data_IF_546741224178
#
_entry.id   IF_546741224178
#
_cell.length_a   1.000
_cell.length_b   1.000
_cell.length_c   1.000
_cell.angle_alpha   90.00
_cell.angle_beta   90.00
_cell.angle_gamma   90.00
#
_symmetry.space_group_name_H-M   'P 1'
#
loop_
_entity.id
_entity.type
_entity.pdbx_description
1 polymer ?
#
# COMPACT_ATOMS: atom_id res chain seq x y z
N UNK A 1 -11.67 -14.39 16.67
CA UNK A 1 -12.10 -14.68 15.34
C UNK A 1 -10.58 -14.23 14.44
N UNK A 2 -10.23 -14.99 13.64
CA UNK A 2 -9.21 -14.48 12.57
C UNK A 2 -9.12 -13.20 11.88
N UNK A 3 -7.76 -12.90 12.20
CA UNK A 3 -7.90 -11.61 10.70
C UNK A 3 -8.16 -11.80 9.11
N UNK A 4 -8.42 -11.18 8.29
CA UNK A 4 -8.37 -11.96 7.06
C UNK A 4 -6.78 -11.33 6.34
N UNK A 5 -6.09 -12.12 5.68
CA UNK A 5 -5.18 -11.40 4.76
C UNK A 5 -5.67 -10.53 3.66
N UNK A 6 -5.03 -9.16 3.07
CA UNK A 6 -5.76 -8.88 1.75
C UNK A 6 -4.49 -8.97 0.54
N UNK A 7 -5.11 -9.37 -0.10
CA UNK A 7 -3.97 -8.52 -1.11
C UNK A 7 -4.58 -7.33 -2.11
N UNK A 8 -3.99 -6.30 -2.26
CA UNK A 8 -4.51 -5.18 -2.82
C UNK A 8 -3.45 -5.06 -4.40
N UNK A 9 -3.75 -4.47 -5.72
CA UNK A 9 -2.78 -3.88 -5.89
C UNK A 9 -3.13 -2.31 -5.79
N UNK A 10 -1.51 -1.72 -5.77
CA UNK A 10 -1.59 -0.65 -5.28
C UNK A 10 -1.33 0.49 -5.96
N UNK A 11 -1.78 0.09 -7.78
CA UNK A 11 -2.23 0.70 -8.78
C UNK A 11 -0.90 1.92 -9.31
N UNK A 12 -1.27 2.74 -10.54
CA UNK A 12 -0.22 4.13 -10.75
C UNK A 12 -0.52 5.09 -9.26
N UNK A 13 0.80 5.45 -9.28
CA UNK A 13 0.99 6.62 -7.78
C UNK A 13 -0.29 7.73 -8.52
N UNK A 14 -0.41 7.60 -9.55
CA UNK A 14 -1.58 8.88 -9.99
C UNK A 14 -3.30 8.37 -9.21
N UNK A 15 -3.23 6.96 -9.27
CA UNK A 15 -4.60 6.26 -8.53
C UNK A 15 -5.21 7.12 -7.63
N UNK A 16 -4.70 7.72 -7.04
CA UNK A 16 -5.41 8.28 -5.89
C UNK A 16 -6.08 10.46 -5.97
N UNK A 17 -5.65 10.29 -7.13
CA UNK A 17 -6.05 11.80 -7.95
C UNK A 17 -6.92 10.98 -9.23
N UNK A 18 -7.27 10.73 -9.67
CA UNK A 18 -8.05 10.02 -10.62
C UNK A 18 -10.01 9.89 -10.15
N UNK A 19 -10.72 9.83 -10.91
CA UNK A 19 -11.56 8.99 -10.20
C UNK A 19 -12.19 7.78 -11.05
N UNK A 20 -11.69 6.83 -10.20
CA UNK A 20 -11.77 5.12 -10.72
C UNK A 20 -12.01 4.23 -9.33
N UNK A 21 -12.87 3.17 -10.19
CA UNK A 21 -13.82 2.47 -8.70
C UNK A 21 -12.77 1.87 -7.96
N UNK A 22 -11.44 1.73 -8.22
CA UNK A 22 -10.10 1.51 -7.49
C UNK A 22 -9.94 2.28 -6.33
N UNK A 23 -9.98 3.42 -6.76
CA UNK A 23 -9.76 4.69 -5.77
C UNK A 23 -10.45 4.34 -4.15
N UNK A 24 -11.85 4.31 -4.69
CA UNK A 24 -13.48 4.40 -4.14
C UNK A 24 -13.04 3.45 -3.51
N UNK A 25 -12.97 1.80 -3.84
CA UNK A 25 -12.75 0.42 -3.27
C UNK A 25 -11.29 0.32 -2.13
N UNK A 26 -10.18 1.17 -2.56
CA UNK A 26 -9.15 1.27 -1.37
C UNK A 26 -9.60 2.48 -0.13
N UNK A 27 -10.39 3.00 -0.35
CA UNK A 27 -10.65 4.18 0.78
C UNK A 27 -11.86 3.50 1.32
N UNK A 28 -12.84 3.17 1.25
CA UNK A 28 -13.92 1.65 1.96
C UNK A 28 -13.43 0.83 2.31
N UNK A 29 -12.38 0.59 2.07
CA UNK A 29 -11.55 -1.09 2.59
C UNK A 29 -11.67 -0.66 3.85
N UNK A 30 -11.30 -0.08 4.22
CA UNK A 30 -10.63 0.06 6.14
C UNK A 30 -12.04 0.15 7.06
N UNK A 31 -12.80 0.28 6.04
CA UNK A 31 -14.29 0.51 6.92
C UNK A 31 -15.25 -1.07 7.51
N UNK A 32 -14.82 -1.55 5.99
CA UNK A 32 -15.74 -2.82 5.91
C UNK A 32 -14.25 -4.42 6.97
N UNK A 33 -13.57 -4.27 7.00
CA UNK A 33 -11.89 -5.12 7.81
C UNK A 33 -12.68 -4.50 9.75
N UNK A 34 -12.47 -5.68 10.40
CA UNK A 34 -12.14 -6.16 11.64
C UNK A 34 -11.03 -4.93 12.19
N UNK A 35 -10.87 -4.32 13.24
CA UNK A 35 -9.79 -3.39 13.29
C UNK A 35 -8.34 -4.26 14.04
N UNK A 36 -7.38 -4.05 13.24
CA UNK A 36 -6.33 -4.69 13.66
C UNK A 36 -5.63 -4.14 14.26
N UNK A 37 -4.83 -4.69 15.84
CA UNK A 37 -3.58 -4.74 16.40
C UNK A 37 -2.60 -3.86 16.05
N UNK A 38 -2.37 -4.58 14.92
CA UNK A 38 -1.06 -4.03 13.91
C UNK A 38 -1.26 -4.42 13.09
N UNK A 39 -0.40 -4.00 11.81
CA UNK A 39 -0.78 -4.78 10.27
C UNK A 39 0.63 -4.97 9.76
N UNK A 40 1.27 -6.24 9.07
CA UNK A 40 2.13 -6.30 8.06
C UNK A 40 1.67 -6.30 6.65
N UNK A 41 2.82 -5.61 6.33
CA UNK A 41 2.68 -5.01 5.01
C UNK A 41 4.10 -5.56 4.49
N UNK A 42 3.43 -6.17 3.14
CA UNK A 42 4.64 -6.83 2.48
C UNK A 42 4.31 -6.02 0.72
N UNK A 43 5.30 -5.64 0.31
CA UNK A 43 5.52 -4.78 -0.85
C UNK A 43 6.40 -5.33 -2.02
N UNK A 44 5.81 -5.51 -3.42
CA UNK A 44 6.27 -6.14 -4.12
C UNK A 44 7.05 -5.11 -4.63
N UNK A 45 7.64 -4.16 -4.50
CA UNK A 45 8.38 -3.06 -4.28
C UNK A 45 9.84 -3.26 -3.42
N UNK A 46 9.29 -4.28 -2.52
CA UNK A 46 10.68 -4.34 -1.60
C UNK A 46 11.24 -5.97 -1.50
N UNK A 47 12.53 -5.69 -2.35
CA UNK A 47 12.76 -6.90 -2.83
C UNK A 47 13.93 -7.70 -2.44
N UNK A 48 14.46 -8.62 -1.41
CA UNK A 48 15.43 -8.56 -0.24
C UNK A 48 16.05 -9.91 -0.68
N UNK A 49 17.50 -10.42 -0.71
CA UNK A 49 17.40 -11.50 -0.94
C UNK A 49 17.37 -13.01 0.34
N UNK A 50 17.15 -12.17 1.21
CA UNK A 50 16.45 -13.30 2.41
C UNK A 50 15.27 -12.49 3.29
N UNK A 51 14.47 -13.11 3.61
CA UNK A 51 13.30 -12.75 4.13
C UNK A 51 13.64 -11.19 5.53
N UNK A 52 13.41 -10.05 4.98
CA UNK A 52 13.70 -9.04 6.35
C UNK A 52 12.54 -8.35 6.75
N UNK A 53 12.29 -7.69 7.41
CA UNK A 53 11.40 -6.64 8.07
C UNK A 53 12.19 -5.79 8.85
N UNK A 54 11.34 -4.54 8.61
CA UNK A 54 11.84 -3.30 8.75
C UNK A 54 11.55 -2.97 10.43
N UNK A 55 11.94 -2.27 10.99
CA UNK A 55 12.22 -2.04 12.34
C UNK A 55 11.99 -0.47 12.25
N UNK A 56 12.15 0.46 11.25
CA UNK A 56 12.21 1.73 11.51
C UNK A 56 10.95 2.11 11.62
N UNK A 57 11.20 3.27 12.61
CA UNK A 57 9.64 4.01 13.18
C UNK A 57 9.32 5.35 12.46
N UNK A 58 10.26 5.38 11.90
CA UNK A 58 10.02 6.69 10.29
C UNK A 58 10.64 6.48 9.01
N UNK A 59 10.24 5.26 8.11
CA UNK A 59 10.70 4.90 7.00
C UNK A 59 11.57 6.21 6.24
N UNK A 60 12.56 6.11 5.55
CA UNK A 60 12.78 6.86 4.67
C UNK A 60 10.88 7.32 3.40
N UNK A 61 10.99 8.50 2.97
CA UNK A 61 10.39 8.34 1.49
C UNK A 61 11.02 8.13 0.13
N UNK A 62 11.14 6.92 -0.46
CA UNK A 62 11.84 6.92 -2.08
C UNK A 62 10.84 6.86 -2.65
N UNK A 63 10.99 7.27 -4.25
CA UNK A 63 10.11 7.91 -5.27
C UNK A 63 11.12 7.04 -6.10
N UNK A 64 10.38 5.66 -6.82
CA UNK A 64 11.06 5.24 -7.57
C UNK A 64 10.56 5.18 -8.75
N UNK A 65 9.54 6.13 -9.10
CA UNK A 65 8.55 6.31 -9.94
C UNK A 65 9.16 7.39 -10.63
N UNK A 66 8.88 8.25 -12.00
CA UNK A 66 9.14 9.18 -13.15
C UNK A 66 8.42 9.36 -14.08
N UNK A 67 8.51 10.39 -14.80
CA UNK A 67 7.52 10.26 -16.41
C UNK A 67 6.80 10.77 -16.12
N UNK A 68 6.24 11.72 -15.03
CA UNK A 68 4.95 12.17 -15.10
C UNK A 68 5.15 13.73 -15.68
N UNK A 69 4.10 14.07 -16.11
CA UNK A 69 3.60 15.35 -16.89
C UNK A 69 4.01 16.38 -15.89
N UNK A 70 4.00 17.57 -16.27
CA UNK A 70 4.45 18.79 -15.38
C UNK A 70 3.32 19.30 -14.71
N UNK A 71 2.10 18.91 -15.51
CA UNK A 71 1.04 19.21 -15.06
C UNK A 71 -0.45 18.42 -15.18
#
# INVERSE_FOLDING_TARGET
MSMPSVFVSHGSPTLILENLPARDFLAALGTVLPRPKAIVAVSAHWNTERPAVSTAERPETIHDFYGFPDD
#
